data_IF_420496418035
#
_entry.id   IF_420496418035
#
_cell.length_a   1.000
_cell.length_b   1.000
_cell.length_c   1.000
_cell.angle_alpha   90.00
_cell.angle_beta   90.00
_cell.angle_gamma   90.00
#
_symmetry.space_group_name_H-M   'P 1'
#
loop_
_entity.id
_entity.type
_entity.pdbx_description
1 polymer ?
#
# COMPACT_ATOMS: atom_id res chain seq x y z
N UNK A 1 14.60 -11.14 0.15
CA UNK A 1 14.37 -9.62 -0.18
C UNK A 1 12.56 -9.54 0.32
N UNK A 2 13.00 -8.37 0.87
CA UNK A 2 12.09 -7.85 2.14
C UNK A 2 11.36 -6.77 1.26
N UNK A 3 10.23 -6.89 0.29
CA UNK A 3 9.39 -5.58 -0.56
C UNK A 3 8.33 -5.00 0.58
N UNK A 4 8.75 -3.51 0.36
CA UNK A 4 7.88 -2.58 0.94
C UNK A 4 7.63 -1.52 0.26
N UNK A 5 5.94 -1.19 0.48
CA UNK A 5 5.35 -0.48 0.05
C UNK A 5 4.71 0.38 0.50
N UNK A 6 5.12 2.00 -0.03
CA UNK A 6 4.55 2.99 0.23
C UNK A 6 3.32 3.55 -0.20
N UNK A 7 2.30 3.83 0.95
CA UNK A 7 1.19 4.53 0.18
C UNK A 7 0.81 5.68 0.72
N UNK A 8 0.18 6.61 0.09
CA UNK A 8 0.48 8.07 -0.06
C UNK A 8 -1.37 7.88 0.53
N UNK A 9 -1.87 8.51 1.31
CA UNK A 9 -3.77 8.90 1.37
C UNK A 9 -3.64 10.02 1.98
N UNK A 10 -5.06 10.73 1.97
CA UNK A 10 -5.52 12.16 2.41
C UNK A 10 -5.48 12.03 4.18
N UNK A 11 -5.47 11.02 4.69
CA UNK A 11 -5.30 11.10 6.12
C UNK A 11 -3.35 10.47 6.53
N UNK A 12 -2.55 9.97 5.68
CA UNK A 12 -1.02 9.92 6.02
C UNK A 12 -0.54 9.40 5.32
N UNK A 13 0.54 8.64 6.08
CA UNK A 13 1.69 7.82 4.82
C UNK A 13 1.17 6.14 5.59
N UNK A 14 0.92 5.43 4.95
CA UNK A 14 1.29 3.90 5.25
C UNK A 14 2.11 3.02 4.48
N UNK A 15 3.11 2.34 5.30
CA UNK A 15 4.12 1.19 4.63
C UNK A 15 3.58 -0.47 5.20
N UNK A 16 2.86 -0.81 4.22
CA UNK A 16 3.09 -2.01 3.80
C UNK A 16 4.12 -2.73 3.48
N UNK A 17 4.15 -4.23 4.62
CA UNK A 17 5.20 -5.35 3.99
C UNK A 17 4.25 -6.35 2.72
N UNK A 18 4.69 -6.33 1.61
CA UNK A 18 4.78 -7.16 0.47
C UNK A 18 5.62 -8.41 0.30
N UNK A 19 4.46 -9.56 0.70
CA UNK A 19 5.32 -11.11 0.73
C UNK A 19 4.61 -11.89 -0.17
N UNK A 20 5.09 -12.79 -0.52
CA UNK A 20 4.47 -13.89 -1.55
C UNK A 20 4.01 -13.41 -2.71
N UNK A 21 4.16 -12.25 -3.31
CA UNK A 21 4.20 -12.27 -4.54
C UNK A 21 4.60 -12.84 -5.61
N UNK A 22 3.96 -13.46 -6.35
CA UNK A 22 4.65 -14.56 -7.77
C UNK A 22 4.32 -13.05 -8.92
N UNK A 23 5.62 -13.00 -9.43
CA UNK A 23 6.16 -12.32 -10.66
C UNK A 23 5.76 -12.69 -12.09
N UNK A 24 5.88 -13.95 -11.90
CA UNK A 24 5.77 -14.75 -13.06
C UNK A 24 4.36 -15.26 -13.28
N UNK A 25 3.61 -15.49 -12.75
CA UNK A 25 2.14 -15.57 -12.77
C UNK A 25 0.86 -14.78 -12.29
N UNK A 26 1.80 -13.11 -12.32
CA UNK A 26 0.71 -12.26 -11.64
C UNK A 26 -0.63 -12.18 -12.76
N UNK A 27 -0.23 -12.36 -13.98
CA UNK A 27 -1.60 -11.79 -15.10
C UNK A 27 -2.26 -12.76 -15.11
N UNK A 28 -2.43 -14.03 -14.18
CA UNK A 28 -3.09 -14.85 -14.25
C UNK A 28 -4.88 -14.67 -13.50
N UNK A 29 -5.96 -14.72 -14.29
CA UNK A 29 -7.46 -14.06 -13.40
C UNK A 29 -7.55 -14.92 -12.45
N UNK A 30 -6.92 -16.03 -12.03
CA UNK A 30 -6.87 -16.27 -10.34
C UNK A 30 -5.88 -15.46 -9.31
N UNK A 31 -4.91 -15.23 -9.66
CA UNK A 31 -4.56 -13.97 -9.07
C UNK A 31 -4.91 -12.78 -9.04
N UNK A 32 -5.71 -12.02 -9.85
CA UNK A 32 -6.33 -10.75 -10.13
C UNK A 32 -6.99 -11.02 -9.46
N UNK A 33 -8.48 -12.30 -9.18
CA UNK A 33 -9.65 -12.20 -8.42
C UNK A 33 -9.14 -12.39 -6.52
N UNK A 34 -7.89 -12.67 -6.39
CA UNK A 34 -7.48 -12.79 -4.93
C UNK A 34 -6.48 -11.64 -4.60
N UNK A 35 -6.76 -10.59 -5.72
CA UNK A 35 -6.25 -9.47 -5.01
C UNK A 35 -7.51 -8.53 -4.13
N UNK A 36 -9.04 -8.66 -5.30
CA UNK A 36 -10.37 -8.26 -4.71
C UNK A 36 -10.83 -8.88 -3.85
N UNK A 37 -10.02 -10.41 -3.62
CA UNK A 37 -10.70 -10.85 -1.95
C UNK A 37 -9.79 -10.17 -0.63
N UNK A 38 -10.40 -9.79 0.00
CA UNK A 38 -10.16 -9.19 1.28
C UNK A 38 -8.64 -10.14 2.14
N UNK A 39 -9.52 -11.43 2.48
CA UNK A 39 -8.65 -12.30 3.45
C UNK A 39 -7.93 -13.26 2.46
N UNK A 40 -7.71 -13.09 1.14
CA UNK A 40 -6.39 -13.46 0.42
C UNK A 40 -5.38 -12.28 0.25
N UNK A 41 -6.01 -10.77 -0.21
CA UNK A 41 -5.20 -10.18 0.11
C UNK A 41 -4.65 -9.57 0.81
N UNK A 42 -5.10 -9.79 2.51
CA UNK A 42 -4.25 -9.91 3.66
C UNK A 42 -3.29 -10.58 3.98
N UNK A 43 -3.08 -11.76 3.61
CA UNK A 43 -2.58 -12.76 3.61
C UNK A 43 -0.80 -12.46 2.69
N UNK A 44 -1.00 -11.60 1.20
CA UNK A 44 0.26 -11.31 0.65
C UNK A 44 0.67 -9.57 1.23
N UNK A 45 -0.06 -8.95 1.85
CA UNK A 45 -0.11 -7.68 2.12
C UNK A 45 -0.30 -6.87 3.37
N UNK A 46 0.70 -6.50 4.49
CA UNK A 46 0.62 -6.21 5.92
C UNK A 46 0.82 -5.22 6.17
N UNK A 47 0.01 -4.42 6.89
CA UNK A 47 0.73 -2.78 7.27
C UNK A 47 1.24 -3.14 8.12
N UNK A 48 2.62 -2.48 8.20
CA UNK A 48 3.94 -2.31 8.89
C UNK A 48 3.84 -1.45 9.87
N UNK A 49 3.75 0.00 9.22
CA UNK A 49 3.35 1.50 9.65
C UNK A 49 2.52 1.73 9.69
N UNK A 50 1.83 2.92 9.86
CA UNK A 50 1.12 4.06 10.00
C UNK A 50 1.50 5.58 10.66
N UNK A 51 1.78 6.55 9.07
CA UNK A 51 2.12 8.19 10.05
C UNK A 51 0.58 8.68 9.19
N UNK A 52 0.14 8.98 10.41
CA UNK A 52 -0.73 10.68 10.65
C UNK A 52 -0.35 11.48 9.91
N UNK A 53 -1.41 12.39 9.23
CA UNK A 53 -0.85 14.10 9.02
C UNK A 53 -0.81 14.64 10.53
N UNK A 54 -0.35 15.73 10.90
CA UNK A 54 -0.98 16.35 12.03
C UNK A 54 -1.84 16.90 12.63
N UNK A 55 -2.07 17.66 10.94
CA UNK A 55 -3.25 18.72 10.65
C UNK A 55 -3.28 18.85 9.32
N UNK A 56 -4.86 19.47 9.30
CA UNK A 56 -4.93 19.78 7.70
C UNK A 56 -3.80 20.77 6.70
N UNK A 57 -3.39 21.50 7.29
CA UNK A 57 -2.29 22.34 6.66
C UNK A 57 -1.07 21.32 6.23
N UNK A 58 -0.58 20.67 7.39
CA UNK A 58 0.28 20.07 6.73
C UNK A 58 -0.19 18.63 5.56
N UNK A 59 -1.12 18.31 5.80
CA UNK A 59 -1.88 17.35 5.10
C UNK A 59 -1.81 17.97 3.46
N UNK A 60 -2.19 19.16 3.57
CA UNK A 60 -2.11 19.78 1.88
C UNK A 60 -0.61 20.42 1.36
N UNK A 61 0.26 20.22 2.70
CA UNK A 61 1.84 20.79 2.85
C UNK A 61 2.17 18.83 1.53
N UNK A 62 2.33 18.22 2.64
CA UNK A 62 2.37 16.59 2.04
C UNK A 62 2.15 16.59 0.68
N UNK A 63 0.47 16.54 0.65
CA UNK A 63 0.04 16.41 -0.99
C UNK A 63 0.50 17.13 -1.83
N UNK A 64 0.81 18.48 -1.96
CA UNK A 64 1.72 19.49 -2.60
C UNK A 64 3.03 18.81 -2.81
N UNK A 65 4.22 18.31 -1.89
CA UNK A 65 5.56 17.76 -1.93
C UNK A 65 5.49 16.70 -2.50
N UNK A 66 4.54 15.63 -2.82
CA UNK A 66 3.85 13.95 -3.25
C UNK A 66 4.07 15.01 -4.93
N UNK A 67 3.11 15.98 -5.41
CA UNK A 67 2.66 16.58 -7.13
C UNK A 67 3.72 16.87 -7.13
N UNK A 68 4.54 18.18 -6.75
CA UNK A 68 5.41 18.94 -7.27
C UNK A 68 7.16 18.78 -6.89
#
# INVERSE_FOLDING_TARGET
MALYLLYESASGFSLFHAQGIDEIGHNTDAVRESIMDLNRFGKVVTLTAFQPFSSAPDALKQCNSISE
#
